data_IF_931895021495
#
_entry.id   IF_931895021495
#
_cell.length_a   1.000
_cell.length_b   1.000
_cell.length_c   1.000
_cell.angle_alpha   90.00
_cell.angle_beta   90.00
_cell.angle_gamma   90.00
#
_symmetry.space_group_name_H-M   'P 1'
#
loop_
_entity.id
_entity.type
_entity.pdbx_description
1 polymer ?
#
# COMPACT_ATOMS: atom_id res chain seq x y z
N UNK A 1 -6.82 -4.49 -3.02
CA UNK A 1 -5.40 -4.72 -3.46
C UNK A 1 -4.78 -3.84 -2.80
N UNK A 2 -3.82 -4.65 -2.34
CA UNK A 2 -2.43 -3.36 -1.67
C UNK A 2 -1.18 -3.46 -2.36
N UNK A 3 -0.88 -2.39 -2.75
CA UNK A 3 0.08 -2.24 -4.07
C UNK A 3 0.95 -1.29 -2.94
N UNK A 4 2.12 -2.32 -2.90
CA UNK A 4 3.24 -1.26 -2.36
C UNK A 4 4.63 -1.16 -2.83
N UNK A 5 5.73 -0.50 -2.28
CA UNK A 5 7.02 -0.45 -2.94
C UNK A 5 8.01 -1.71 -4.26
N UNK A 6 8.28 -2.34 -3.04
CA UNK A 6 9.28 -4.11 -3.88
C UNK A 6 9.44 -4.17 -2.21
N UNK A 7 9.68 -5.70 -2.43
CA UNK A 7 10.22 -6.09 -1.37
C UNK A 7 11.38 -5.90 -0.83
N UNK A 8 11.48 -5.54 0.92
CA UNK A 8 12.76 -5.00 1.47
C UNK A 8 13.37 -6.72 1.45
N UNK A 9 14.43 -6.55 1.96
CA UNK A 9 15.34 -7.43 2.42
C UNK A 9 15.12 -8.78 3.12
N UNK A 10 14.35 -8.32 3.90
CA UNK A 10 13.18 -9.62 5.26
C UNK A 10 12.58 -10.10 4.48
N UNK A 11 11.86 -9.33 3.59
CA UNK A 11 10.47 -10.10 2.45
C UNK A 11 11.12 -10.63 1.23
N UNK A 12 12.34 -10.49 1.18
CA UNK A 12 12.90 -11.13 -0.06
C UNK A 12 13.35 -12.50 0.78
N UNK A 13 14.15 -12.68 1.72
CA UNK A 13 14.68 -13.75 1.89
C UNK A 13 13.66 -14.55 2.42
N UNK A 14 12.64 -13.84 3.13
CA UNK A 14 11.76 -15.04 3.45
C UNK A 14 10.32 -15.62 2.35
N UNK A 15 10.32 -14.73 1.12
CA UNK A 15 9.01 -15.02 0.34
C UNK A 15 7.94 -14.47 0.80
N UNK A 16 7.61 -14.15 1.91
CA UNK A 16 6.21 -13.77 2.40
C UNK A 16 6.34 -11.98 2.64
N UNK A 17 4.98 -11.13 1.79
CA UNK A 17 5.33 -10.40 1.48
C UNK A 17 4.89 -9.51 2.61
N UNK A 18 4.88 -8.43 3.03
CA UNK A 18 5.48 -7.51 4.22
C UNK A 18 5.52 -8.41 5.52
N UNK A 19 6.05 -9.12 5.42
CA UNK A 19 6.79 -9.77 6.67
C UNK A 19 7.61 -9.33 7.59
N UNK A 20 8.08 -8.42 7.73
CA UNK A 20 8.58 -6.71 8.23
C UNK A 20 8.05 -5.97 9.57
N UNK A 21 8.31 -5.13 9.67
CA UNK A 21 7.84 -4.13 11.12
C UNK A 21 7.14 -3.09 10.10
N UNK A 22 7.66 -3.01 8.55
CA UNK A 22 6.06 -2.16 7.85
C UNK A 22 4.72 -3.11 7.83
N UNK A 23 5.25 -4.66 7.49
CA UNK A 23 3.66 -4.81 7.57
C UNK A 23 3.03 -5.07 8.61
N UNK A 24 3.28 -5.13 9.87
CA UNK A 24 3.10 -5.03 11.57
C UNK A 24 2.24 -3.97 11.16
N UNK A 25 3.14 -2.77 11.33
CA UNK A 25 2.27 -1.28 11.31
C UNK A 25 1.57 -1.21 9.84
N UNK A 26 1.16 -1.79 8.89
CA UNK A 26 0.36 -1.72 8.00
C UNK A 26 -1.13 -2.60 8.41
N UNK A 27 -1.11 -3.92 8.90
CA UNK A 27 -2.41 -4.94 9.69
C UNK A 27 -2.30 -3.63 10.73
N UNK A 28 -1.90 -3.34 11.66
CA UNK A 28 -2.26 -2.12 12.90
C UNK A 28 -3.15 -0.99 11.76
N UNK A 29 -2.85 -0.47 10.85
CA UNK A 29 -3.15 0.63 10.27
C UNK A 29 -4.66 0.45 10.01
N UNK A 30 -4.95 -0.82 9.40
CA UNK A 30 -6.43 -1.55 8.29
C UNK A 30 -7.16 -1.70 9.07
N UNK A 31 -6.57 -2.20 10.51
CA UNK A 31 -7.06 -3.76 11.56
C UNK A 31 -7.39 -4.59 11.35
N UNK A 32 -6.30 -5.46 10.42
CA UNK A 32 -6.49 -6.82 9.99
C UNK A 32 -5.38 -7.58 10.80
N UNK A 33 -6.10 -8.81 10.88
CA UNK A 33 -4.95 -9.73 11.46
C UNK A 33 -4.48 -10.50 10.32
N UNK A 34 -3.17 -11.39 10.78
CA UNK A 34 -2.52 -11.73 10.05
C UNK A 34 -3.59 -12.91 8.63
N UNK A 35 -4.05 -13.58 9.60
CA UNK A 35 -5.09 -14.69 8.91
C UNK A 35 -6.22 -13.91 7.28
N UNK A 36 -6.54 -12.73 7.96
CA UNK A 36 -7.40 -11.91 6.88
C UNK A 36 -6.69 -11.17 6.15
N UNK A 37 -5.21 -10.62 6.05
CA UNK A 37 -4.30 -9.75 5.99
C UNK A 37 -3.74 -10.59 4.39
N UNK A 38 -3.50 -12.65 4.97
CA UNK A 38 -3.11 -13.19 3.91
C UNK A 38 -3.96 -14.23 3.42
N UNK A 39 -5.42 -13.97 3.16
CA UNK A 39 -6.36 -14.77 2.92
C UNK A 39 -6.56 -14.24 1.20
N UNK A 40 -6.01 -15.43 0.41
CA UNK A 40 -5.60 -15.05 -1.11
C UNK A 40 -7.25 -14.71 -2.12
N UNK A 41 -8.14 -15.54 -1.08
CA UNK A 41 -9.92 -15.44 -1.65
C UNK A 41 -10.30 -13.91 -1.39
N UNK A 42 -9.38 -12.85 -0.23
CA UNK A 42 -10.10 -11.67 -0.27
C UNK A 42 -8.87 -10.63 -0.63
N UNK A 43 -7.70 -10.66 -0.20
CA UNK A 43 -6.79 -9.88 0.06
C UNK A 43 -5.35 -10.26 -1.46
N UNK A 44 -5.20 -9.38 -2.57
CA UNK A 44 -4.17 -9.60 -3.36
C UNK A 44 -3.25 -8.58 -2.99
N UNK A 45 -2.00 -8.61 -3.14
CA UNK A 45 -0.39 -8.02 -2.54
C UNK A 45 0.40 -8.04 -4.08
N UNK A 46 0.47 -6.78 -4.82
CA UNK A 46 0.92 -7.01 -5.74
C UNK A 46 2.00 -5.49 -5.52
N UNK A 47 3.18 -5.74 -5.67
CA UNK A 47 4.48 -4.63 -5.35
C UNK A 47 4.48 -4.28 -6.78
N UNK A 48 4.55 -2.30 -6.47
CA UNK A 48 5.63 -1.74 -8.09
C UNK A 48 6.68 -2.62 -8.70
N UNK A 49 7.56 -2.73 -8.30
CA UNK A 49 8.82 -4.27 -8.09
C UNK A 49 8.89 -5.61 -7.23
N UNK A 50 8.59 -6.79 -8.06
CA UNK A 50 9.00 -7.77 -7.34
C UNK A 50 10.10 -8.50 -7.02
N UNK A 51 11.44 -7.93 -6.93
CA UNK A 51 12.44 -8.00 -6.49
C UNK A 51 12.70 -6.82 -5.16
N UNK A 52 13.87 -7.21 -4.77
CA UNK A 52 14.68 -6.31 -3.80
C UNK A 52 15.55 -5.39 -4.45
N UNK A 53 15.55 -4.14 -4.38
CA UNK A 53 16.43 -3.39 -5.37
C UNK A 53 17.67 -2.92 -4.44
N UNK A 54 17.76 -3.34 -3.94
CA UNK A 54 18.64 -3.19 -3.16
C UNK A 54 18.72 -2.06 -1.98
N UNK A 55 20.39 -1.19 -1.32
CA UNK A 55 19.60 -0.58 -0.28
C UNK A 55 20.92 0.55 -1.24
N UNK A 56 20.11 1.82 -0.43
CA UNK A 56 20.96 3.19 -0.79
C UNK A 56 20.80 4.14 -0.08
N UNK A 57 21.97 5.43 0.43
CA UNK A 57 21.73 6.16 1.53
C UNK A 57 20.96 6.54 2.20
N UNK A 58 19.53 6.52 1.60
CA UNK A 58 18.62 6.93 2.43
C UNK A 58 17.39 5.86 2.62
N UNK A 59 17.91 4.42 2.14
CA UNK A 59 17.17 3.16 2.59
C UNK A 59 16.74 2.75 1.20
N UNK A 60 15.66 1.91 0.96
CA UNK A 60 15.62 0.88 -0.59
C UNK A 60 15.73 1.27 -1.71
N UNK A 61 16.11 0.88 -2.55
CA UNK A 61 16.49 2.06 -3.81
C UNK A 61 15.08 1.66 -4.14
N UNK A 62 14.59 2.79 -5.38
CA UNK A 62 13.39 2.49 -6.22
C UNK A 62 13.33 1.21 -6.70
N UNK A 63 11.88 0.62 -7.20
CA UNK A 63 11.15 -0.53 -7.39
C UNK A 63 11.78 -0.14 -8.84
N UNK A 64 11.99 -1.43 -9.44
CA UNK A 64 12.44 -1.43 -11.10
C UNK A 64 11.18 -1.09 -11.93
N UNK A 65 11.41 -0.26 -12.59
CA UNK A 65 10.42 0.38 -13.15
C UNK A 65 9.76 -0.44 -14.49
N UNK A 66 10.62 -1.25 -14.89
CA UNK A 66 10.10 -2.45 -15.81
C UNK A 66 9.25 -3.28 -15.67
N UNK A 67 8.92 -3.76 -14.13
CA UNK A 67 8.04 -4.61 -13.34
C UNK A 67 7.09 -4.17 -14.06
N UNK A 68 6.31 -2.82 -13.00
CA UNK A 68 5.28 -2.63 -13.09
C UNK A 68 4.66 -2.42 -14.51
N UNK A 69 5.64 -1.92 -15.26
CA UNK A 69 4.89 -1.84 -16.83
C UNK A 69 5.02 -3.27 -17.84
N UNK A 70 5.91 -4.33 -17.29
CA UNK A 70 5.88 -5.66 -18.05
C UNK A 70 4.43 -6.22 -17.01
N UNK A 71 4.20 -6.30 -16.02
CA UNK A 71 3.32 -7.31 -15.43
C UNK A 71 2.40 -7.21 -14.56
N UNK A 72 2.23 -5.50 -14.20
CA UNK A 72 0.84 -5.08 -13.41
C UNK A 72 -0.67 -5.35 -14.47
N UNK A 73 -0.60 -4.86 -15.57
CA UNK A 73 -1.94 -4.95 -16.31
C UNK A 73 -2.48 -5.95 -16.38
N UNK A 74 -1.12 -7.26 -16.55
CA UNK A 74 -0.99 -8.65 -16.43
C UNK A 74 -2.00 -9.49 -15.72
N UNK A 75 -1.28 -8.76 -14.37
CA UNK A 75 -2.10 -9.38 -13.13
C UNK A 75 -2.66 -8.81 -12.61
N UNK A 76 -3.51 -7.71 -13.12
CA UNK A 76 -4.68 -6.94 -12.66
C UNK A 76 -5.89 -7.70 -13.34
N UNK A 77 -5.07 -8.26 -14.69
CA UNK A 77 -6.39 -8.71 -15.34
C UNK A 77 -7.33 -9.91 -15.33
N UNK A 78 -6.46 -11.22 -13.77
CA UNK A 78 -6.44 -11.91 -13.70
C UNK A 78 -7.45 -11.82 -12.46
N UNK A 79 -7.61 -10.41 -11.65
CA UNK A 79 -8.60 -9.97 -10.46
C UNK A 79 -9.58 -8.98 -10.56
N UNK A 80 -10.65 -9.53 -11.21
CA UNK A 80 -11.90 -8.49 -12.09
C UNK A 80 -12.76 -8.33 -10.73
N UNK A 81 -12.65 -8.71 -9.22
CA UNK A 81 -13.18 -8.08 -8.39
C UNK A 81 -13.03 -6.95 -7.27
N UNK A 82 -11.34 -6.40 -7.79
CA UNK A 82 -10.63 -5.50 -6.80
C UNK A 82 -11.71 -4.58 -6.23
N UNK A 83 -12.08 -4.20 -5.39
CA UNK A 83 -13.23 -3.06 -5.02
C UNK A 83 -12.38 -2.10 -4.60
N UNK A 84 -11.43 -2.27 -4.14
CA UNK A 84 -10.50 -1.14 -3.48
C UNK A 84 -9.35 -1.38 -3.41
N UNK A 85 -8.18 -0.50 -3.73
CA UNK A 85 -6.87 -0.44 -4.10
C UNK A 85 -6.00 0.45 -3.14
N UNK A 86 -5.46 -0.49 -1.86
CA UNK A 86 -4.66 0.52 -1.41
C UNK A 86 -3.16 0.79 -1.88
N UNK A 87 -2.67 2.25 -2.21
CA UNK A 87 -1.72 3.03 -2.42
C UNK A 87 -0.47 3.01 -1.54
N UNK A 88 0.22 2.55 -1.41
CA UNK A 88 1.20 2.31 -0.34
C UNK A 88 2.92 3.37 -0.78
N UNK A 89 2.53 4.42 -0.64
CA UNK A 89 4.02 5.17 -0.72
C UNK A 89 3.63 5.82 -2.47
N UNK A 90 4.88 7.15 -2.18
CA UNK A 90 4.49 7.91 -3.58
C UNK A 90 4.86 7.14 -4.62
N UNK A 91 5.42 5.64 -5.18
CA UNK A 91 5.79 5.10 -6.38
C UNK A 91 3.99 4.46 -6.90
N UNK A 92 3.52 4.12 -6.03
CA UNK A 92 1.91 3.43 -6.35
C UNK A 92 1.03 4.55 -6.54
N UNK A 93 1.00 5.71 -5.62
CA UNK A 93 0.60 6.71 -6.19
C UNK A 93 0.63 7.52 -7.46
N UNK A 94 1.68 7.57 -7.33
CA UNK A 94 2.19 8.08 -8.72
C UNK A 94 1.90 7.25 -10.17
N UNK A 95 2.03 6.03 -9.66
CA UNK A 95 1.78 5.40 -11.07
C UNK A 95 0.20 4.73 -11.20
N UNK A 96 -0.98 4.94 -10.27
CA UNK A 96 -2.33 4.90 -10.46
C UNK A 96 -2.64 5.93 -10.50
N UNK A 97 -2.49 6.79 -9.54
CA UNK A 97 -3.22 8.25 -10.01
C UNK A 97 -2.40 8.71 -10.63
N UNK A 98 -1.68 8.83 -11.32
CA UNK A 98 -1.31 9.70 -12.25
C UNK A 98 -1.14 11.36 -12.13
N UNK A 99 -1.94 11.94 -12.94
CA UNK A 99 -1.99 13.32 -12.92
C UNK A 99 -3.30 14.05 -12.11
N UNK A 100 -4.07 12.71 -11.54
CA UNK A 100 -4.78 13.04 -10.27
C UNK A 100 -4.25 13.04 -8.91
N UNK A 101 -2.67 12.65 -8.45
CA UNK A 101 -2.15 12.68 -7.05
C UNK A 101 -2.14 14.52 -6.90
N UNK A 102 -2.36 14.43 -6.06
CA UNK A 102 -1.56 15.89 -5.86
C UNK A 102 -0.15 16.56 -5.68
N UNK A 103 0.11 17.64 -5.46
CA UNK A 103 1.42 18.01 -5.49
C UNK A 103 2.46 17.04 -4.76
N UNK A 104 2.02 16.64 -3.51
CA UNK A 104 2.57 16.28 -2.60
C UNK A 104 2.13 14.51 -2.17
N UNK A 105 2.81 13.73 -1.64
CA UNK A 105 2.14 12.49 -0.89
C UNK A 105 1.22 13.18 0.75
N UNK A 106 1.91 13.93 1.01
CA UNK A 106 1.40 14.75 2.08
C UNK A 106 -0.28 15.10 1.52
N UNK A 107 -0.41 15.96 0.82
CA UNK A 107 -1.46 16.61 0.23
C UNK A 107 -2.18 15.13 -0.91
N UNK A 108 -1.34 14.52 -1.42
CA UNK A 108 -2.47 13.13 -1.65
C UNK A 108 -3.49 12.36 -0.65
N UNK A 109 -2.38 11.76 0.68
CA UNK A 109 -3.16 11.21 1.81
C UNK A 109 -4.55 12.22 2.26
N UNK A 110 -3.65 13.40 2.47
CA UNK A 110 -4.77 14.08 3.05
C UNK A 110 -6.01 14.21 2.10
N UNK A 111 -6.32 14.31 0.92
CA UNK A 111 -6.94 14.57 -0.18
C UNK A 111 -7.88 12.70 -0.29
N UNK A 112 -7.61 11.39 0.53
CA UNK A 112 -7.64 10.22 -0.18
C UNK A 112 -9.65 10.27 0.05
N UNK A 113 -10.51 10.96 0.27
CA UNK A 113 -11.47 10.76 -0.03
C UNK A 113 -12.12 11.36 -1.49
N UNK A 114 -11.51 12.07 -1.98
CA UNK A 114 -11.10 12.24 -3.49
C UNK A 114 -10.77 11.13 -4.59
N UNK A 115 -10.73 10.03 -3.88
CA UNK A 115 -9.69 8.69 -4.76
C UNK A 115 -10.92 7.67 -4.27
N UNK A 116 -12.01 8.04 -3.29
CA UNK A 116 -12.85 6.68 -3.01
C UNK A 116 -13.93 6.21 -4.12
N UNK A 117 -14.47 5.15 -4.48
CA UNK A 117 -14.13 4.04 -3.71
C UNK A 117 -12.94 3.56 -4.63
N UNK A 118 -12.59 3.55 -5.05
CA UNK A 118 -11.11 2.78 -6.40
C UNK A 118 -10.26 3.07 -5.36
N UNK A 119 -9.57 3.98 -5.07
CA UNK A 119 -7.98 4.34 -4.02
C UNK A 119 -8.22 4.45 -2.64
N UNK A 120 -7.20 4.26 -2.19
CA UNK A 120 -7.11 4.95 -0.79
C UNK A 120 -5.08 4.86 -0.46
N UNK A 121 -4.98 6.02 -0.99
CA UNK A 121 -3.68 6.40 -0.60
C UNK A 121 -3.40 6.79 0.67
N UNK A 122 -2.09 5.93 1.02
CA UNK A 122 -1.56 5.81 2.61
C UNK A 122 0.04 6.04 2.49
N UNK A 123 0.72 6.76 3.68
CA UNK A 123 1.84 6.83 3.32
C UNK A 123 2.52 5.30 3.69
N UNK A 124 4.14 5.60 3.37
CA UNK A 124 5.14 4.19 3.59
C UNK A 124 4.87 3.49 4.89
N UNK A 125 4.10 2.60 5.85
CA UNK A 125 4.61 2.27 6.69
C UNK A 125 5.25 2.05 7.53
N UNK A 126 6.70 1.83 6.71
CA UNK A 126 8.02 1.79 7.63
C UNK A 126 8.12 3.26 8.86
N UNK A 127 9.25 2.22 9.78
CA UNK A 127 9.56 2.95 10.75
C UNK A 127 10.68 4.56 10.49
N UNK A 128 10.89 4.13 9.43
CA UNK A 128 11.40 5.53 9.13
C UNK A 128 10.49 6.95 8.98
N UNK A 129 9.29 6.49 8.29
CA UNK A 129 8.46 7.68 8.56
C UNK A 129 7.74 7.90 9.75
N UNK A 130 8.82 7.67 10.87
CA UNK A 130 8.02 8.25 12.10
C UNK A 130 7.89 10.19 12.45
N UNK A 131 8.84 10.20 11.64
CA UNK A 131 9.13 12.02 11.79
C UNK A 131 7.99 12.49 10.95
N UNK A 132 7.18 11.96 10.04
CA UNK A 132 6.34 12.38 9.28
C UNK A 132 4.80 11.90 9.90
N UNK A 133 4.66 11.11 10.50
CA UNK A 133 3.99 10.86 11.48
C UNK A 133 3.33 11.95 12.47
N UNK A 134 4.65 12.06 13.44
CA UNK A 134 4.27 12.65 14.12
C UNK A 134 4.11 14.57 13.48
N UNK A 135 4.70 14.62 12.78
CA UNK A 135 4.68 16.00 12.01
C UNK A 135 2.72 16.03 10.76
N UNK A 136 2.83 14.68 11.18
CA UNK A 136 0.91 14.81 10.55
C UNK A 136 -0.08 14.26 10.82
N UNK A 137 -0.35 14.44 12.92
CA UNK A 137 -1.28 13.74 13.60
C UNK A 137 -2.95 13.27 13.28
N UNK A 138 -3.25 14.18 12.24
CA UNK A 138 -4.27 14.31 11.48
C UNK A 138 -4.72 12.81 11.04
N UNK A 139 -3.51 12.47 10.39
CA UNK A 139 -3.45 10.64 9.72
C UNK A 139 -3.81 9.74 10.68
N UNK A 140 -3.38 10.04 11.67
CA UNK A 140 -3.98 8.68 13.07
C UNK A 140 -5.38 9.27 13.36
N UNK A 141 -5.59 10.02 13.09
CA UNK A 141 -6.98 10.92 13.99
C UNK A 141 -8.15 10.86 12.64
N UNK A 142 -7.81 10.84 11.70
CA UNK A 142 -8.93 11.00 10.90
C UNK A 142 -8.97 10.02 9.51
N UNK A 143 -7.59 9.45 9.26
CA UNK A 143 -7.26 8.58 8.12
C UNK A 143 -7.71 7.19 8.37
N UNK A 144 -7.00 6.88 9.64
CA UNK A 144 -6.90 5.75 10.20
C UNK A 144 -8.22 4.79 10.42
N UNK A 145 -9.02 5.69 10.61
CA UNK A 145 -10.43 5.49 10.86
C UNK A 145 -11.44 5.33 9.90
N UNK A 146 -11.11 6.24 8.99
CA UNK A 146 -11.54 6.05 7.69
C UNK A 146 -11.17 4.43 7.04
N UNK A 147 -9.89 4.48 7.07
CA UNK A 147 -9.05 3.67 6.29
C UNK A 147 -10.17 1.78 6.95
N UNK A 148 -10.30 1.85 7.84
CA UNK A 148 -10.72 0.80 8.73
C UNK A 148 -12.10 0.15 8.80
N UNK A 149 -13.03 1.54 8.36
CA UNK A 149 -14.09 1.25 8.03
C UNK A 149 -14.19 1.05 6.86
N UNK A 150 -13.76 1.46 5.70
CA UNK A 150 -13.64 1.28 4.49
C UNK A 150 -13.19 0.30 4.34
N UNK A 151 -12.02 -0.46 4.86
CA UNK A 151 -11.52 -1.87 4.84
C UNK A 151 -12.76 -2.94 5.59
N UNK A 152 -13.17 -2.67 6.37
CA UNK A 152 -14.14 -3.84 6.87
C UNK A 152 -15.32 -3.60 6.58
N UNK A 153 -16.04 -2.85 5.47
CA UNK A 153 -17.02 -2.68 5.08
C UNK A 153 -16.72 -3.77 3.57
N UNK A 154 -15.54 -3.44 3.07
CA UNK A 154 -15.69 -4.50 1.62
C UNK A 154 -15.21 -5.59 2.24
N UNK A 155 -14.72 -5.96 3.41
CA UNK A 155 -14.24 -7.77 3.40
C UNK A 155 -15.43 -8.15 4.09
N UNK A 156 -16.55 -7.32 4.58
CA UNK A 156 -17.73 -7.63 5.41
C UNK A 156 -18.85 -8.24 3.93
N UNK A 157 -18.64 -7.99 2.73
CA UNK A 157 -20.04 -7.90 1.73
C UNK A 157 -19.30 -8.77 0.89
N UNK A 158 -17.83 -10.04 1.15
CA UNK A 158 -17.47 -10.57 0.20
C UNK A 158 -18.17 -12.14 1.06
N UNK A 159 -18.93 -13.15 0.25
CA UNK A 159 -19.56 -13.95 0.82
C UNK A 159 -19.20 -14.99 1.18
#
# INVERSE_FOLDING_TARGET
LIVGQAPGIRVHNTGIPWNDPSGDRLRHWTNLDKKTFYDINQIAIIPMGFCYPGTGPSGDLPPRKECASLWLAKLLAGLPNIQLTLLIGQYAQQHYLGKQAKTNLTQTVASFADYLPTYFPLPHPSPRNNIWLKRNPWFEKFILPALRITCSTILSITP
#
